data_IF_181494115327
#
_entry.id   IF_181494115327
#
_cell.length_a   1.000
_cell.length_b   1.000
_cell.length_c   1.000
_cell.angle_alpha   90.00
_cell.angle_beta   90.00
_cell.angle_gamma   90.00
#
_symmetry.space_group_name_H-M   'P 1'
#
loop_
_entity.id
_entity.type
_entity.pdbx_description
1 polymer ?
#
# COMPACT_ATOMS: atom_id res chain seq x y z
N UNK A 1 8.40 -11.71 14.18
CA UNK A 1 7.40 -11.15 14.68
C UNK A 1 7.95 -9.59 14.38
N UNK A 2 8.06 -8.85 13.41
CA UNK A 2 8.98 -7.73 13.19
C UNK A 2 8.25 -6.49 14.30
N UNK A 3 9.37 -6.54 14.86
CA UNK A 3 9.32 -5.62 16.17
C UNK A 3 9.39 -3.77 15.28
N UNK A 4 8.87 -3.43 14.21
CA UNK A 4 8.91 -2.01 13.47
C UNK A 4 7.95 -1.48 14.64
N UNK A 5 9.06 0.18 14.70
CA UNK A 5 8.31 0.98 15.41
C UNK A 5 7.08 1.56 14.54
N UNK A 6 5.84 1.60 15.62
CA UNK A 6 4.35 2.00 14.34
C UNK A 6 4.36 3.30 13.89
N UNK A 7 4.96 4.18 14.83
CA UNK A 7 5.04 5.17 13.65
C UNK A 7 6.16 5.44 12.58
N UNK A 8 7.00 4.82 12.38
CA UNK A 8 7.90 4.50 11.38
C UNK A 8 7.15 3.85 10.36
N UNK A 9 6.33 2.70 10.81
CA UNK A 9 5.25 2.15 9.80
C UNK A 9 4.28 2.73 9.71
N UNK A 10 3.66 3.68 10.08
CA UNK A 10 3.01 4.62 9.24
C UNK A 10 2.83 5.91 8.12
N UNK A 11 4.44 5.97 8.82
CA UNK A 11 5.27 6.81 7.78
C UNK A 11 5.11 6.69 6.92
N UNK A 12 6.15 5.22 6.60
CA UNK A 12 5.96 4.20 5.72
C UNK A 12 4.53 4.15 4.35
N UNK A 13 3.89 4.03 5.57
CA UNK A 13 2.42 3.71 4.83
C UNK A 13 1.88 5.37 4.42
N UNK A 14 1.87 6.04 4.73
CA UNK A 14 1.60 7.18 3.99
C UNK A 14 2.53 7.71 2.36
N UNK A 15 3.75 7.30 2.70
CA UNK A 15 4.48 7.79 1.53
C UNK A 15 4.07 6.51 0.75
N UNK A 16 3.78 5.63 0.69
CA UNK A 16 3.02 4.79 -0.17
C UNK A 16 2.17 4.66 -0.81
N UNK A 17 1.07 5.62 -0.27
CA UNK A 17 -0.25 5.69 -0.64
C UNK A 17 -0.06 6.73 -1.50
N UNK A 18 1.09 7.77 -1.33
CA UNK A 18 1.18 9.16 -2.14
C UNK A 18 1.79 8.96 -3.37
N UNK A 19 2.85 7.64 -3.58
CA UNK A 19 3.21 6.87 -4.71
C UNK A 19 2.50 5.98 -5.66
N UNK A 20 1.27 5.33 -4.89
CA UNK A 20 0.13 4.46 -5.51
C UNK A 20 -0.83 5.64 -5.74
N UNK A 21 -0.87 6.95 -5.55
CA UNK A 21 -2.07 7.75 -5.85
C UNK A 21 -1.06 8.76 -6.95
N UNK A 22 0.14 8.93 -7.48
CA UNK A 22 0.80 9.17 -8.60
C UNK A 22 0.75 7.97 -9.37
N UNK A 23 1.02 6.98 -9.64
CA UNK A 23 0.63 5.88 -10.02
C UNK A 23 -0.67 5.52 -10.74
N UNK A 24 -0.92 5.37 -10.19
CA UNK A 24 -2.78 5.45 -10.59
C UNK A 24 -3.20 6.47 -11.42
N UNK A 25 -2.87 7.23 -11.64
CA UNK A 25 -3.02 8.71 -12.22
C UNK A 25 -2.13 8.76 -13.41
N UNK A 26 -1.07 8.05 -13.77
CA UNK A 26 -0.59 8.02 -15.03
C UNK A 26 -0.88 6.49 -15.71
N UNK A 27 -1.39 5.57 -14.78
CA UNK A 27 -2.27 4.54 -14.92
C UNK A 27 -3.36 4.83 -15.92
N UNK A 28 -4.32 5.76 -15.20
CA UNK A 28 -5.92 5.96 -15.65
C UNK A 28 -5.45 7.32 -16.81
N UNK A 29 -4.42 7.95 -17.24
CA UNK A 29 -4.16 8.71 -18.08
C UNK A 29 -3.73 7.95 -19.27
N UNK A 30 -2.72 7.50 -19.34
CA UNK A 30 -2.38 6.93 -20.29
C UNK A 30 -1.68 5.37 -20.75
N UNK A 31 -2.88 4.42 -19.87
CA UNK A 31 -2.94 3.50 -20.19
C UNK A 31 -4.28 3.27 -20.69
N UNK A 32 -5.52 4.15 -20.46
CA UNK A 32 -6.93 4.12 -21.05
C UNK A 32 -6.33 4.32 -22.62
N UNK A 33 -5.92 5.40 -23.07
CA UNK A 33 -5.51 5.53 -24.37
C UNK A 33 -4.54 4.74 -25.13
N UNK A 34 -3.75 3.95 -24.27
CA UNK A 34 -2.86 2.78 -24.98
C UNK A 34 -3.35 1.06 -25.20
N UNK A 35 -4.58 0.98 -24.43
CA UNK A 35 -4.74 -0.38 -24.77
C UNK A 35 -4.20 -1.14 -23.94
N UNK A 36 -2.95 -0.73 -23.34
CA UNK A 36 -2.66 -1.71 -22.29
C UNK A 36 -2.86 -2.31 -21.16
N UNK A 37 -2.50 -3.99 -21.02
CA UNK A 37 -3.13 -4.86 -20.30
C UNK A 37 -3.00 -4.03 -18.55
N UNK A 38 -4.45 -3.95 -18.31
CA UNK A 38 -4.49 -3.20 -17.11
C UNK A 38 -4.00 -3.68 -16.03
N UNK A 39 -3.83 -5.30 -16.12
CA UNK A 39 -2.95 -5.96 -14.91
C UNK A 39 -1.84 -5.77 -14.57
N UNK A 40 -1.03 -5.53 -15.81
CA UNK A 40 0.87 -4.78 -15.46
C UNK A 40 0.65 -3.55 -15.00
N UNK A 41 -0.58 -2.87 -15.21
CA UNK A 41 -0.48 -1.31 -14.25
C UNK A 41 -0.72 -1.39 -13.01
N UNK A 42 -1.55 -2.41 -12.76
CA UNK A 42 -2.21 -2.85 -11.32
C UNK A 42 -1.43 -3.93 -10.29
N UNK A 43 -0.51 -4.19 -10.83
CA UNK A 43 0.29 -5.32 -9.99
C UNK A 43 1.31 -4.83 -9.74
N UNK A 44 1.75 -3.78 -9.32
CA UNK A 44 2.67 -3.21 -8.86
C UNK A 44 1.79 -2.35 -7.04
N UNK A 45 0.64 -2.38 -7.23
CA UNK A 45 -0.15 -1.92 -6.13
C UNK A 45 -0.63 -2.97 -4.99
N UNK A 46 -0.23 -4.36 -5.88
CA UNK A 46 -0.36 -6.03 -4.83
C UNK A 46 0.39 -5.74 -3.50
N UNK A 47 2.33 -5.39 -3.61
CA UNK A 47 2.84 -5.85 -2.83
C UNK A 47 2.50 -4.26 -1.54
N UNK A 48 1.69 -2.82 -2.11
CA UNK A 48 1.07 -2.30 -1.09
C UNK A 48 -0.20 -2.61 -0.45
N UNK A 49 -0.75 -3.57 -1.19
CA UNK A 49 -2.12 -3.94 -0.41
C UNK A 49 -1.87 -5.17 0.56
N UNK A 50 -0.46 -5.84 0.31
CA UNK A 50 -0.17 -6.79 1.68
C UNK A 50 0.55 -6.36 2.85
N UNK A 51 1.09 -5.03 2.02
CA UNK A 51 1.77 -4.50 3.38
C UNK A 51 0.85 -3.78 4.40
N UNK A 52 -0.27 -3.28 3.33
CA UNK A 52 -1.24 -2.49 4.52
C UNK A 52 -1.69 -3.41 5.51
N UNK A 53 -2.30 -4.43 4.92
CA UNK A 53 -2.91 -5.75 5.45
C UNK A 53 -1.91 -6.28 6.86
N UNK A 54 -0.63 -6.37 6.53
CA UNK A 54 -0.07 -7.03 7.66
C UNK A 54 0.32 -5.32 8.93
N UNK A 55 0.45 -3.91 8.09
CA UNK A 55 0.18 -2.89 9.12
C UNK A 55 -0.55 -2.91 9.97
N UNK A 56 -2.17 -3.44 9.32
CA UNK A 56 -3.47 -3.03 10.25
C UNK A 56 -3.44 -4.32 11.07
N UNK A 57 -3.18 -5.53 10.56
CA UNK A 57 -3.02 -6.60 11.57
C UNK A 57 -1.85 -6.64 12.64
N UNK A 58 -0.78 -5.64 12.38
CA UNK A 58 0.65 -5.29 13.54
C UNK A 58 -0.56 -4.09 14.68
N UNK A 59 -1.87 -3.31 13.78
CA UNK A 59 -1.71 -2.12 15.03
C UNK A 59 -3.03 -2.83 15.72
N UNK A 60 -3.62 -4.30 14.87
CA UNK A 60 -5.22 -4.66 15.62
C UNK A 60 -4.25 -5.41 17.07
N UNK A 61 -3.20 -6.35 16.93
CA UNK A 61 -2.49 -7.07 17.43
C UNK A 61 -1.81 -6.43 18.71
N UNK A 62 -1.44 -4.93 18.88
CA UNK A 62 -0.70 -4.53 19.87
C UNK A 62 -2.48 -4.03 20.71
N UNK A 63 -3.43 -3.40 19.64
CA UNK A 63 -4.15 -2.75 20.46
C UNK A 63 -5.03 -4.07 21.38
N UNK A 64 -4.86 -5.38 20.82
CA UNK A 64 -5.65 -6.97 21.67
C UNK A 64 -4.72 -6.87 23.05
N UNK A 65 -3.47 -6.97 22.64
CA UNK A 65 -2.45 -6.84 24.24
C UNK A 65 -2.55 -6.18 24.83
N UNK A 66 -3.26 -4.73 24.50
CA UNK A 66 -3.49 -4.07 25.98
C UNK A 66 -4.51 -3.97 26.35
N UNK A 67 -5.49 -4.83 26.04
CA UNK A 67 -6.31 -4.94 27.02
C UNK A 67 -6.15 -6.12 28.11
#
# INVERSE_FOLDING_TARGET
MIKINLKIQFLLFVVCLFFIGLGINDILTEGLKSGVNLFYQISPVMPFVFSAFIFGNNIYSKKSSKK
#
